data_IF_816881641325
#
_entry.id   IF_816881641325
#
_cell.length_a   1.000
_cell.length_b   1.000
_cell.length_c   1.000
_cell.angle_alpha   90.00
_cell.angle_beta   90.00
_cell.angle_gamma   90.00
#
_symmetry.space_group_name_H-M   'P 1'
#
loop_
_entity.id
_entity.type
_entity.pdbx_description
1 polymer ?
#
# COMPACT_ATOMS: atom_id res chain seq x y z
N UNK A 1 22.56 -19.70 -18.86
CA UNK A 1 22.69 -18.71 -17.51
C UNK A 1 22.51 -17.24 -18.24
N UNK A 2 21.45 -16.31 -18.30
CA UNK A 2 21.59 -14.90 -18.96
C UNK A 2 21.10 -14.02 -17.97
N UNK A 3 22.55 -13.60 -17.45
CA UNK A 3 22.05 -12.71 -16.32
C UNK A 3 22.02 -11.19 -16.49
N UNK A 4 21.10 -10.87 -16.31
CA UNK A 4 20.07 -9.52 -16.78
C UNK A 4 20.86 -8.39 -15.26
N UNK A 5 22.52 -7.63 -15.87
CA UNK A 5 22.67 -7.00 -14.93
C UNK A 5 21.84 -5.47 -14.95
N UNK A 6 20.84 -5.42 -14.33
CA UNK A 6 20.26 -3.95 -13.94
C UNK A 6 21.53 -3.27 -13.45
N UNK A 7 22.21 -2.41 -13.69
CA UNK A 7 23.08 -1.47 -13.63
C UNK A 7 23.06 -0.33 -13.03
N UNK A 8 23.73 -0.85 -11.66
CA UNK A 8 24.50 0.68 -10.85
C UNK A 8 25.74 0.00 -10.10
N UNK A 9 26.73 0.85 -9.94
CA UNK A 9 27.62 0.39 -9.52
C UNK A 9 27.59 0.49 -7.89
N UNK A 10 27.79 -0.97 -7.14
CA UNK A 10 28.02 -1.28 -5.50
C UNK A 10 27.83 -2.74 -5.23
N UNK A 11 27.38 -3.70 -6.87
CA UNK A 11 27.21 -5.04 -5.74
C UNK A 11 28.63 -5.61 -6.03
N UNK A 12 29.39 -5.60 -4.64
CA UNK A 12 30.66 -6.08 -4.62
C UNK A 12 30.01 -7.71 -4.76
N UNK A 13 30.49 -8.95 -5.35
CA UNK A 13 30.33 -10.11 -5.93
C UNK A 13 29.65 -11.10 -4.91
N UNK A 14 28.29 -10.70 -5.07
CA UNK A 14 26.95 -11.39 -4.07
C UNK A 14 27.16 -12.79 -4.82
N UNK A 15 27.07 -14.20 -4.38
CA UNK A 15 27.15 -15.39 -4.88
C UNK A 15 25.86 -15.60 -4.94
N UNK A 16 25.12 -15.51 -6.36
CA UNK A 16 24.03 -15.06 -6.92
C UNK A 16 23.25 -17.21 -5.87
N UNK A 17 24.42 -18.19 -6.85
CA UNK A 17 24.23 -19.19 -6.85
C UNK A 17 23.87 -20.04 -4.97
N UNK A 18 24.55 -19.29 -4.29
CA UNK A 18 23.94 -19.40 -2.96
C UNK A 18 22.62 -19.27 -2.81
N UNK A 19 22.22 -17.79 -2.80
CA UNK A 19 20.63 -17.88 -2.97
C UNK A 19 19.67 -18.54 -3.66
N UNK A 20 19.82 -18.89 -4.71
CA UNK A 20 19.21 -20.06 -5.20
C UNK A 20 18.95 -21.31 -4.24
N UNK A 21 20.12 -21.41 -3.87
CA UNK A 21 20.49 -23.28 -3.01
C UNK A 21 19.68 -22.75 -1.84
N UNK A 22 19.72 -21.06 -0.86
CA UNK A 22 19.28 -21.29 0.41
C UNK A 22 17.68 -21.03 0.00
N UNK A 23 17.23 -20.45 -0.84
CA UNK A 23 16.20 -20.82 -0.77
C UNK A 23 14.91 -22.06 -1.17
N UNK A 24 16.12 -22.72 -1.78
CA UNK A 24 15.68 -23.95 -2.08
C UNK A 24 15.97 -25.31 -0.88
N UNK A 25 16.64 -24.29 0.22
CA UNK A 25 16.80 -25.27 1.31
C UNK A 25 15.27 -24.80 2.31
N UNK A 26 14.73 -23.38 2.05
CA UNK A 26 13.72 -23.36 2.76
C UNK A 26 12.42 -24.27 2.28
N UNK A 27 12.37 -24.30 1.04
CA UNK A 27 11.37 -25.03 -0.18
C UNK A 27 11.24 -26.79 0.23
N UNK A 28 12.70 -27.18 0.60
CA UNK A 28 12.38 -28.18 0.66
C UNK A 28 12.31 -28.88 2.48
N UNK A 29 12.82 -28.05 3.31
CA UNK A 29 12.51 -28.31 4.57
C UNK A 29 10.62 -27.73 5.03
N UNK A 30 10.12 -27.27 3.83
CA UNK A 30 8.76 -27.21 4.28
C UNK A 30 7.59 -27.92 3.52
N UNK A 31 8.46 -28.37 2.54
CA UNK A 31 7.51 -29.37 1.51
C UNK A 31 7.06 -30.79 2.13
N UNK A 32 5.81 -31.05 1.90
CA UNK A 32 5.59 -32.24 2.36
C UNK A 32 5.75 -33.01 1.27
N UNK A 33 6.15 -34.76 1.60
CA UNK A 33 6.45 -35.52 0.56
C UNK A 33 5.29 -35.54 -0.39
N UNK A 34 4.23 -35.10 -0.88
CA UNK A 34 3.16 -35.21 -1.60
C UNK A 34 2.73 -34.14 -2.73
N UNK A 35 3.75 -32.92 -2.52
CA UNK A 35 3.52 -31.33 -2.79
C UNK A 35 4.50 -31.69 -3.56
N UNK A 36 4.38 -30.93 -5.05
CA UNK A 36 5.78 -30.00 -5.75
C UNK A 36 6.44 -28.89 -5.19
N UNK A 37 7.30 -28.73 -5.30
CA UNK A 37 8.35 -27.64 -3.86
C UNK A 37 7.47 -26.10 -4.78
N UNK A 38 7.57 -26.05 -6.31
CA UNK A 38 6.48 -24.96 -7.07
C UNK A 38 5.33 -24.49 -6.03
N UNK A 39 4.51 -24.92 -5.42
CA UNK A 39 3.43 -25.02 -4.88
C UNK A 39 3.90 -23.91 -3.23
N UNK A 40 4.96 -23.71 -2.72
CA UNK A 40 5.31 -23.00 -1.92
C UNK A 40 6.36 -21.43 -2.39
N UNK A 41 6.17 -21.53 -3.77
CA UNK A 41 7.52 -20.23 -4.50
C UNK A 41 6.84 -18.91 -3.57
N UNK A 42 5.48 -18.62 -3.94
CA UNK A 42 5.02 -17.51 -3.95
C UNK A 42 5.17 -17.27 -2.23
N UNK A 43 4.85 -17.77 -1.30
CA UNK A 43 4.90 -18.44 0.37
C UNK A 43 6.39 -17.92 0.61
N UNK A 44 7.13 -18.50 -0.03
CA UNK A 44 8.76 -18.33 0.30
C UNK A 44 9.23 -17.40 -0.03
N UNK A 45 9.16 -16.62 -1.40
CA UNK A 45 9.22 -15.67 -1.83
C UNK A 45 8.90 -14.24 -0.67
N UNK A 46 7.79 -14.38 0.18
CA UNK A 46 6.94 -13.62 1.20
C UNK A 46 7.71 -13.66 1.84
N UNK A 47 7.68 -14.66 2.43
CA UNK A 47 8.75 -15.32 3.92
C UNK A 47 10.34 -14.66 3.74
N UNK A 48 10.86 -14.87 2.63
CA UNK A 48 12.16 -14.53 2.20
C UNK A 48 12.31 -12.93 2.78
N UNK A 49 11.45 -12.10 1.84
CA UNK A 49 11.38 -10.89 1.80
C UNK A 49 11.48 -10.23 3.29
N UNK A 50 10.21 -10.70 3.92
CA UNK A 50 9.88 -10.59 5.11
C UNK A 50 10.58 -10.41 6.05
N UNK A 51 11.51 -11.97 6.06
CA UNK A 51 13.15 -12.07 6.78
C UNK A 51 13.75 -11.06 6.67
N UNK A 52 14.13 -10.81 5.59
CA UNK A 52 15.29 -9.50 5.50
C UNK A 52 14.66 -8.11 6.34
N UNK A 53 13.49 -7.82 5.97
CA UNK A 53 13.12 -6.59 6.69
C UNK A 53 13.55 -6.35 8.27
N UNK A 54 12.63 -7.62 8.52
CA UNK A 54 12.90 -7.99 9.67
C UNK A 54 14.03 -7.81 10.64
N UNK A 55 15.56 -8.74 9.80
CA UNK A 55 16.55 -8.82 10.00
C UNK A 55 17.74 -7.32 9.84
N UNK A 56 16.68 -6.52 8.93
CA UNK A 56 17.69 -4.81 8.73
C UNK A 56 16.96 -3.78 9.61
N UNK A 57 16.18 -4.59 10.77
CA UNK A 57 15.48 -3.35 11.72
C UNK A 57 14.77 -2.06 11.28
N UNK A 58 13.71 -2.52 10.13
CA UNK A 58 13.24 -1.49 9.15
C UNK A 58 12.17 -1.53 10.33
N UNK A 59 11.87 0.14 10.67
CA UNK A 59 10.66 0.46 11.82
C UNK A 59 9.03 0.14 10.91
N UNK A 60 8.37 -0.24 12.00
CA UNK A 60 6.86 -0.92 11.04
C UNK A 60 6.72 -1.92 10.69
N UNK A 61 7.72 -3.18 10.98
CA UNK A 61 7.79 -4.73 10.40
C UNK A 61 6.21 -5.21 11.05
N UNK A 62 5.76 -4.98 12.23
CA UNK A 62 4.39 -5.05 12.72
C UNK A 62 3.03 -5.09 11.74
N UNK A 63 3.23 -3.81 11.64
CA UNK A 63 2.48 -3.32 10.50
C UNK A 63 2.50 -3.87 9.22
N UNK A 64 3.72 -4.51 8.56
CA UNK A 64 4.35 -4.83 7.15
C UNK A 64 3.57 -6.18 7.34
N UNK A 65 3.82 -7.27 8.58
CA UNK A 65 3.30 -8.19 8.79
C UNK A 65 1.89 -8.23 8.46
N UNK A 66 1.03 -7.25 9.60
CA UNK A 66 -0.40 -7.48 9.15
C UNK A 66 -0.98 -7.02 7.93
N UNK A 67 -0.58 -5.72 7.10
CA UNK A 67 -0.51 -5.09 5.50
C UNK A 67 -0.29 -6.96 4.53
N UNK A 68 0.74 -7.35 4.94
CA UNK A 68 0.78 -8.79 4.17
C UNK A 68 0.00 -9.65 4.54
N UNK A 69 -0.42 -9.98 5.36
CA UNK A 69 -1.41 -11.03 6.06
C UNK A 69 -2.91 -10.21 4.82
N UNK A 70 -3.15 -9.09 5.07
CA UNK A 70 -4.38 -9.01 4.31
C UNK A 70 -4.19 -9.00 2.79
N UNK A 71 -3.08 -8.76 2.04
CA UNK A 71 -2.79 -8.20 1.05
C UNK A 71 -2.24 -9.12 -0.23
N UNK A 72 -1.73 -10.42 0.55
CA UNK A 72 -1.25 -11.15 0.10
C UNK A 72 -1.78 -12.85 -0.99
N UNK A 73 -3.21 -12.54 -0.42
CA UNK A 73 -4.17 -13.94 -0.61
C UNK A 73 -3.96 -15.13 0.25
N UNK A 74 -3.31 -15.22 0.94
CA UNK A 74 -2.52 -16.04 1.92
C UNK A 74 -3.68 -16.78 2.67
N UNK A 75 -3.91 -17.83 2.61
CA UNK A 75 -4.66 -18.67 3.16
C UNK A 75 -4.49 -18.75 4.73
N UNK A 76 -5.38 -18.93 5.76
CA UNK A 76 -4.82 -19.10 7.45
C UNK A 76 -3.55 -20.12 7.05
N UNK A 77 -3.75 -21.14 6.46
CA UNK A 77 -2.55 -22.36 6.82
C UNK A 77 -1.21 -22.00 5.85
N UNK A 78 -1.11 -20.95 4.50
CA UNK A 78 -0.03 -20.48 4.15
C UNK A 78 0.50 -19.15 5.03
N UNK A 79 -0.63 -18.77 5.83
CA UNK A 79 0.01 -17.62 6.59
C UNK A 79 0.83 -18.40 8.06
N UNK A 80 0.22 -19.08 8.44
CA UNK A 80 0.85 -19.84 9.42
C UNK A 80 2.29 -20.51 8.88
N UNK A 81 2.76 -20.49 7.30
CA UNK A 81 3.68 -21.43 7.12
C UNK A 81 4.26 -20.49 6.62
N UNK A 82 4.31 -19.63 5.98
CA UNK A 82 4.89 -18.27 6.37
C UNK A 82 5.25 -17.82 7.22
N UNK A 83 4.91 -17.59 8.01
CA UNK A 83 5.74 -17.18 9.87
C UNK A 83 6.75 -18.06 10.14
N UNK A 84 6.59 -19.74 9.88
CA UNK A 84 7.26 -20.71 10.29
C UNK A 84 9.10 -20.41 9.27
N UNK A 85 9.02 -20.21 7.87
CA UNK A 85 9.81 -20.24 7.09
C UNK A 85 10.75 -18.73 7.16
N UNK A 86 9.44 -17.75 7.95
CA UNK A 86 10.46 -15.91 8.20
C UNK A 86 11.18 -16.63 9.15
N UNK A 87 11.01 -17.45 10.33
CA UNK A 87 12.30 -18.02 11.60
C UNK A 87 13.11 -18.70 11.00
N UNK A 88 12.57 -19.80 10.24
CA UNK A 88 13.68 -20.77 9.62
C UNK A 88 14.43 -19.54 9.31
N UNK A 89 14.09 -18.85 7.90
CA UNK A 89 15.05 -18.04 7.03
C UNK A 89 15.97 -16.89 7.99
N UNK A 90 15.21 -16.59 8.72
CA UNK A 90 15.88 -15.13 9.65
C UNK A 90 17.54 -16.07 10.65
N UNK A 91 17.13 -17.78 11.22
CA UNK A 91 17.81 -18.44 12.00
C UNK A 91 19.09 -19.05 11.30
N UNK A 92 18.54 -19.31 10.04
CA UNK A 92 19.70 -20.08 9.07
C UNK A 92 20.61 -19.23 8.08
N UNK A 93 19.72 -18.14 7.39
CA UNK A 93 20.35 -17.21 5.79
C UNK A 93 20.74 -15.99 6.56
N UNK A 94 20.99 -15.81 7.91
CA UNK A 94 20.89 -14.29 8.43
C UNK A 94 22.24 -13.64 7.81
N UNK A 95 22.61 -13.88 7.24
CA UNK A 95 23.75 -13.30 6.31
C UNK A 95 23.67 -12.75 4.64
N UNK A 96 22.35 -13.27 4.22
CA UNK A 96 21.61 -13.19 3.20
C UNK A 96 21.10 -12.11 2.98
N UNK A 97 21.34 -10.65 2.84
CA UNK A 97 20.24 -9.28 2.61
C UNK A 97 19.75 -9.18 2.13
N UNK A 98 19.93 -9.67 0.62
CA UNK A 98 19.32 -9.18 -0.63
C UNK A 98 17.91 -9.99 -1.06
N UNK A 99 16.53 -9.64 -1.20
CA UNK A 99 15.59 -9.89 -1.81
C UNK A 99 15.23 -10.63 -3.31
N UNK A 100 14.16 -11.37 -2.94
CA UNK A 100 13.79 -11.88 -3.82
C UNK A 100 12.92 -11.07 -4.98
N UNK A 101 12.93 -10.30 -6.12
CA UNK A 101 11.96 -9.81 -6.79
C UNK A 101 11.18 -10.77 -7.58
N UNK A 102 11.87 -11.46 -8.23
CA UNK A 102 10.61 -12.53 -9.34
C UNK A 102 11.52 -13.96 -9.52
N UNK A 103 10.75 -14.98 -9.83
CA UNK A 103 10.59 -16.59 -10.38
C UNK A 103 10.43 -16.15 -11.65
N UNK A 104 11.57 -16.60 -12.36
CA UNK A 104 11.35 -17.14 -13.29
C UNK A 104 11.55 -18.47 -13.73
N UNK A 105 10.71 -18.78 -15.01
CA UNK A 105 10.44 -20.72 -14.68
C UNK A 105 10.07 -21.30 -13.65
N UNK A 106 8.80 -20.87 -12.53
CA UNK A 106 8.69 -20.97 -11.51
C UNK A 106 8.66 -22.84 -11.42
N UNK A 107 7.57 -23.22 -12.64
CA UNK A 107 7.12 -24.19 -12.56
C UNK A 107 8.26 -25.62 -12.70
N UNK A 108 9.48 -25.15 -13.09
CA UNK A 108 10.61 -26.42 -13.08
C UNK A 108 11.56 -26.05 -12.14
N UNK A 109 11.64 -26.55 -10.92
CA UNK A 109 12.32 -27.05 -9.38
C UNK A 109 13.28 -26.74 -10.10
N UNK A 110 13.97 -27.69 -11.15
CA UNK A 110 15.77 -27.46 -11.19
C UNK A 110 16.50 -26.70 -12.05
N UNK A 111 15.38 -25.44 -12.85
CA UNK A 111 15.69 -25.00 -13.64
C UNK A 111 15.41 -23.48 -13.38
N UNK A 112 14.35 -23.13 -12.26
CA UNK A 112 14.08 -21.73 -12.22
C UNK A 112 15.17 -20.67 -11.85
N UNK A 113 15.18 -19.51 -11.95
CA UNK A 113 16.19 -18.71 -12.08
C UNK A 113 15.44 -17.54 -11.47
N UNK A 114 16.27 -16.89 -9.76
CA UNK A 114 15.84 -15.75 -8.96
C UNK A 114 16.06 -14.19 -9.63
N UNK A 115 15.49 -13.41 -9.69
CA UNK A 115 15.87 -12.14 -9.83
C UNK A 115 15.74 -11.56 -8.17
N UNK A 116 16.85 -10.95 -7.67
CA UNK A 116 17.51 -10.38 -6.70
C UNK A 116 17.92 -8.99 -6.70
N UNK A 117 17.19 -8.12 -5.65
CA UNK A 117 17.24 -6.48 -5.86
C UNK A 117 18.14 -6.50 -4.17
N UNK A 118 18.61 -5.20 -3.93
CA UNK A 118 18.89 -4.93 -3.00
C UNK A 118 17.75 -3.73 -2.19
N UNK A 119 18.36 -3.48 -0.45
CA UNK A 119 17.24 -2.95 -0.30
C UNK A 119 16.54 -1.35 -0.60
N UNK A 120 17.48 -0.86 -1.12
CA UNK A 120 16.77 0.25 -1.96
C UNK A 120 15.92 0.03 -3.43
N UNK A 121 16.69 -0.83 -3.82
CA UNK A 121 16.05 -0.96 -5.38
C UNK A 121 14.35 -1.95 -4.81
N UNK A 122 14.45 -2.57 -3.26
CA UNK A 122 13.35 -3.24 -3.22
C UNK A 122 12.30 -1.74 -2.35
N UNK A 123 12.54 -0.97 -1.52
CA UNK A 123 11.81 -0.04 -1.17
C UNK A 123 11.09 1.25 -2.70
N UNK A 124 11.81 1.13 -3.37
CA UNK A 124 11.55 1.91 -4.85
C UNK A 124 10.28 1.51 -5.69
N UNK A 125 10.96 -0.05 -5.66
CA UNK A 125 9.93 -0.78 -6.82
C UNK A 125 8.26 -0.99 -5.50
N UNK A 126 8.63 -1.35 -4.26
CA UNK A 126 7.82 -1.84 -3.30
C UNK A 126 6.53 -0.13 -2.83
N UNK A 127 7.25 0.67 -3.03
CA UNK A 127 6.47 1.90 -3.57
C UNK A 127 5.44 2.24 -4.87
N UNK A 128 5.56 0.88 -5.19
CA UNK A 128 4.79 0.91 -6.63
C UNK A 128 4.08 0.24 -7.05
N UNK A 129 3.18 -0.52 -6.27
CA UNK A 129 2.51 -1.63 -6.53
C UNK A 129 2.75 -2.80 -6.49
N UNK A 130 3.68 -3.67 -6.08
CA UNK A 130 4.06 -4.90 -6.58
C UNK A 130 4.83 -6.34 -5.33
N UNK A 131 4.36 -5.69 -4.36
CA UNK A 131 4.96 -6.75 -3.20
C UNK A 131 4.02 -7.95 -3.26
N UNK A 132 2.88 -8.24 -4.32
CA UNK A 132 1.87 -9.20 -4.28
C UNK A 132 1.06 -9.44 -5.44
N UNK A 133 1.02 -8.09 -6.48
CA UNK A 133 -0.35 -8.32 -7.63
C UNK A 133 0.35 -9.02 -8.50
N UNK A 134 1.20 -9.04 -8.93
CA UNK A 134 1.77 -9.85 -10.04
C UNK A 134 1.26 -11.47 -10.03
N UNK A 135 0.65 -12.12 -9.14
CA UNK A 135 0.40 -13.13 -8.98
C UNK A 135 -1.27 -13.86 -9.19
N UNK A 136 -2.01 -12.98 -9.58
CA UNK A 136 -3.26 -13.16 -9.65
C UNK A 136 -4.32 -12.26 -10.51
N UNK A 137 -4.25 -12.49 -12.18
CA UNK A 137 -5.07 -11.85 -12.54
C UNK A 137 -6.20 -13.26 -13.00
N UNK A 138 -6.76 -14.08 -12.26
CA UNK A 138 -8.32 -14.24 -12.37
C UNK A 138 -8.56 -15.02 -10.63
N UNK A 139 -8.97 -13.96 -10.16
CA UNK A 139 -9.73 -14.52 -9.07
C UNK A 139 -11.17 -13.52 -8.72
N UNK A 140 -12.33 -13.87 -9.39
CA UNK A 140 -13.75 -12.75 -8.68
C UNK A 140 -14.04 -13.98 -7.94
N UNK A 141 -13.85 -13.73 -6.52
CA UNK A 141 -14.45 -14.00 -5.44
C UNK A 141 -15.08 -12.99 -4.15
N UNK A 142 -16.24 -12.51 -4.87
CA UNK A 142 -16.89 -12.01 -3.59
C UNK A 142 -17.23 -12.82 -2.69
N UNK A 143 -16.41 -12.74 -1.52
CA UNK A 143 -16.88 -12.53 0.18
C UNK A 143 -15.64 -12.18 1.45
N UNK A 144 -15.06 -11.06 1.62
CA UNK A 144 -15.15 -10.56 2.52
C UNK A 144 -15.77 -9.71 3.34
N UNK A 145 -16.30 -10.43 4.44
CA UNK A 145 -17.13 -9.50 5.27
C UNK A 145 -15.44 -8.58 6.31
N UNK A 146 -15.94 -7.42 6.24
CA UNK A 146 -15.03 -6.36 7.00
C UNK A 146 -15.79 -6.80 8.47
N UNK A 147 -14.55 -6.93 9.29
CA UNK A 147 -14.23 -6.82 10.61
C UNK A 147 -12.98 -6.50 10.97
N UNK A 148 -12.78 -5.89 12.25
CA UNK A 148 -11.71 -5.56 12.71
C UNK A 148 -10.31 -5.02 12.16
N UNK A 149 -10.00 -4.09 11.84
CA UNK A 149 -9.00 -3.22 11.71
C UNK A 149 -8.72 -2.07 12.71
N UNK A 150 -8.06 -2.11 13.64
CA UNK A 150 -7.64 -1.69 15.14
C UNK A 150 -7.47 -0.74 14.89
N UNK A 151 -7.99 0.12 14.88
CA UNK A 151 -7.81 2.04 14.52
C UNK A 151 -6.44 2.78 15.41
N UNK A 152 -5.84 1.61 16.87
CA UNK A 152 -4.98 1.86 17.58
C UNK A 152 -3.80 2.33 17.77
N UNK A 153 -3.36 1.48 16.01
CA UNK A 153 -1.63 1.48 16.00
C UNK A 153 -1.47 2.44 15.04
N UNK A 154 -1.70 3.61 14.66
CA UNK A 154 -1.06 4.44 14.28
C UNK A 154 -0.41 5.83 14.73
N UNK A 155 0.98 5.73 14.86
CA UNK A 155 1.75 7.02 15.17
C UNK A 155 1.19 8.12 16.38
N UNK A 156 0.22 8.13 17.69
CA UNK A 156 0.57 8.88 17.93
C UNK A 156 1.77 9.81 18.48
N UNK A 157 2.61 10.16 18.04
CA UNK A 157 3.07 11.28 17.88
C UNK A 157 2.45 12.38 19.04
N UNK A 158 2.27 12.65 20.58
CA UNK A 158 1.38 13.51 21.28
C UNK A 158 1.68 14.27 20.59
N UNK A 159 0.22 15.07 20.52
CA UNK A 159 -0.33 16.57 19.76
C UNK A 159 -0.27 16.23 18.39
N UNK A 160 0.24 15.66 17.19
CA UNK A 160 -0.55 15.54 16.18
C UNK A 160 -1.61 14.72 15.79
N UNK A 161 -2.43 15.27 14.90
CA UNK A 161 -3.43 14.13 14.02
C UNK A 161 -3.43 14.32 12.93
N UNK A 162 -2.46 13.08 12.27
CA UNK A 162 -2.59 12.86 10.68
C UNK A 162 -4.22 13.39 9.84
N UNK A 163 -4.20 14.03 8.82
CA UNK A 163 -5.24 14.24 8.13
C UNK A 163 -4.71 14.40 6.60
N UNK A 164 -5.68 13.91 5.80
CA UNK A 164 -5.69 14.52 4.18
C UNK A 164 -6.41 15.35 4.31
N UNK A 165 -5.72 16.44 3.53
CA UNK A 165 -5.96 17.68 2.57
C UNK A 165 -6.64 17.29 1.24
N UNK A 166 -7.90 18.39 1.23
CA UNK A 166 -8.35 18.49 -0.09
C UNK A 166 -8.37 19.83 -0.59
N UNK A 167 -7.63 20.22 -1.34
CA UNK A 167 -8.11 21.52 -2.10
C UNK A 167 -9.04 21.55 -3.47
N UNK A 168 -10.20 22.47 -2.90
CA UNK A 168 -11.15 22.12 -4.07
C UNK A 168 -10.95 23.94 -4.54
N UNK A 169 -11.00 23.16 -6.07
CA UNK A 169 -10.44 25.07 -7.26
C UNK A 169 -11.72 24.88 -8.01
N UNK A 170 -12.48 26.20 -7.68
CA UNK A 170 -13.96 26.72 -9.02
C UNK A 170 -13.46 26.34 -10.10
N UNK A 171 -14.36 25.97 -11.00
CA UNK A 171 -13.75 25.63 -12.31
C UNK A 171 -14.76 26.99 -12.82
N UNK A 172 -14.67 27.10 -14.14
CA UNK A 172 -14.90 27.97 -14.58
C UNK A 172 -16.58 28.81 -14.99
N UNK A 173 -17.13 27.41 -14.99
CA UNK A 173 -18.51 27.25 -15.02
C UNK A 173 -19.36 28.02 -13.52
N UNK A 174 -18.32 27.48 -12.55
CA UNK A 174 -18.66 27.84 -11.24
C UNK A 174 -18.58 29.41 -10.87
N UNK A 175 -17.58 29.70 -11.59
CA UNK A 175 -17.09 31.76 -11.49
C UNK A 175 -18.09 32.21 -12.38
N UNK A 176 -18.93 31.79 -13.32
CA UNK A 176 -19.49 32.45 -13.98
C UNK A 176 -20.85 32.08 -13.27
N UNK A 177 -21.09 31.41 -12.68
CA UNK A 177 -22.74 31.33 -12.15
C UNK A 177 -22.58 31.53 -10.83
N UNK A 178 -21.20 32.04 -9.78
CA UNK A 178 -21.56 32.50 -9.01
C UNK A 178 -21.09 34.32 -9.29
N UNK A 179 -20.30 34.41 -10.27
CA UNK A 179 -19.64 35.98 -9.94
C UNK A 179 -18.76 36.18 -8.83
N UNK A 180 -17.88 34.81 -8.27
CA UNK A 180 -17.16 35.14 -7.31
C UNK A 180 -15.72 35.18 -7.90
N UNK A 181 -14.99 35.49 -7.39
CA UNK A 181 -12.93 35.46 -7.85
C UNK A 181 -12.62 34.29 -7.52
N UNK A 182 -11.94 33.74 -8.53
CA UNK A 182 -11.53 32.31 -8.21
C UNK A 182 -10.50 32.68 -6.85
N UNK A 183 -11.01 31.46 -5.97
CA UNK A 183 -10.35 31.02 -5.05
C UNK A 183 -10.07 29.51 -4.89
N UNK A 184 -9.07 29.16 -4.05
CA UNK A 184 -8.36 27.53 -3.77
C UNK A 184 -9.41 27.47 -1.88
N UNK A 185 -9.92 26.57 -1.75
CA UNK A 185 -10.37 26.47 -0.78
C UNK A 185 -10.15 24.63 -0.58
N UNK A 186 -9.02 24.88 1.25
CA UNK A 186 -8.25 23.66 1.80
C UNK A 186 -9.37 23.21 2.84
N UNK A 187 -9.13 22.19 2.88
CA UNK A 187 -9.84 21.22 3.79
C UNK A 187 -8.75 20.00 4.28
N UNK A 188 -8.66 20.51 5.67
CA UNK A 188 -8.51 18.79 6.23
C UNK A 188 -9.28 17.88 6.59
N UNK A 189 -9.38 16.48 6.05
CA UNK A 189 -10.35 15.88 5.99
C UNK A 189 -9.43 14.24 7.04
N UNK A 190 -9.95 13.10 7.04
CA UNK A 190 -9.89 12.05 7.98
C UNK A 190 -8.66 11.39 7.24
N UNK A 191 -7.46 11.03 7.29
CA UNK A 191 -6.84 9.86 6.81
C UNK A 191 -7.35 8.92 6.47
N UNK A 192 -6.89 8.86 4.83
CA UNK A 192 -7.43 7.58 4.70
C UNK A 192 -6.42 6.28 4.08
N UNK A 193 -6.22 5.18 4.32
CA UNK A 193 -5.12 4.36 3.73
C UNK A 193 -5.29 4.36 2.19
N UNK A 194 -6.24 3.62 2.06
CA UNK A 194 -6.51 3.59 0.05
C UNK A 194 -6.61 5.00 -0.38
N UNK A 195 -5.93 4.93 -1.36
CA UNK A 195 -5.77 6.40 -2.48
C UNK A 195 -7.29 6.59 -3.01
N UNK A 196 -7.92 5.33 -3.93
CA UNK A 196 -9.08 5.91 -4.67
C UNK A 196 -10.54 5.45 -4.07
N UNK A 197 -10.49 4.02 -3.24
CA UNK A 197 -11.89 3.61 -2.99
C UNK A 197 -12.49 4.82 -1.93
N UNK A 198 -11.44 4.38 -0.97
CA UNK A 198 -11.79 5.23 0.69
C UNK A 198 -12.40 6.81 0.65
N UNK A 199 -11.30 7.32 -0.14
CA UNK A 199 -11.33 8.50 -0.45
C UNK A 199 -12.38 9.63 -1.33
N UNK A 200 -12.85 8.03 -2.49
CA UNK A 200 -13.83 8.59 -3.58
C UNK A 200 -15.09 8.38 -3.07
N UNK A 201 -15.61 7.52 -1.93
CA UNK A 201 -16.44 6.92 -1.09
C UNK A 201 -17.04 8.30 -0.14
N UNK A 202 -15.93 8.70 0.67
CA UNK A 202 -15.63 10.14 1.46
C UNK A 202 -16.45 11.15 1.09
N UNK A 203 -15.47 11.23 -0.17
CA UNK A 203 -16.09 12.73 -1.07
C UNK A 203 -17.25 12.50 -1.63
N UNK A 204 -17.92 11.41 -2.02
CA UNK A 204 -19.40 11.40 -2.04
C UNK A 204 -20.42 11.59 -1.28
N UNK A 205 -19.91 10.71 0.10
CA UNK A 205 -20.93 11.34 1.12
C UNK A 205 -20.46 12.68 2.15
N UNK A 206 -19.76 13.22 1.67
CA UNK A 206 -19.20 15.03 2.51
C UNK A 206 -19.57 15.80 1.04
N UNK A 207 -19.63 15.51 0.32
CA UNK A 207 -19.45 17.14 -0.90
C UNK A 207 -21.03 18.06 -0.88
N UNK A 208 -21.81 17.75 0.06
CA UNK A 208 -23.13 18.54 -0.06
C UNK A 208 -22.71 19.52 1.22
N UNK A 209 -21.90 19.15 2.27
CA UNK A 209 -21.15 19.98 3.28
C UNK A 209 -20.24 20.95 2.39
N UNK A 210 -18.97 20.55 1.56
CA UNK A 210 -18.07 21.15 0.73
C UNK A 210 -18.82 22.00 0.37
N UNK A 211 -20.30 21.67 -0.28
CA UNK A 211 -20.71 22.03 -1.59
C UNK A 211 -21.17 23.43 -1.42
N UNK A 212 -22.07 23.24 -0.22
CA UNK A 212 -22.98 24.28 1.12
C UNK A 212 -21.67 25.35 1.14
N UNK A 213 -20.83 25.25 2.06
CA UNK A 213 -19.44 25.96 2.52
C UNK A 213 -18.76 27.22 0.96
N UNK A 214 -18.58 26.29 0.03
CA UNK A 214 -18.38 26.85 -1.06
C UNK A 214 -19.23 27.96 -1.71
N UNK A 215 -20.42 27.76 -1.46
CA UNK A 215 -21.65 28.96 -2.25
C UNK A 215 -21.85 29.62 -0.84
N UNK A 216 -21.84 29.44 -0.06
CA UNK A 216 -22.19 30.01 1.12
C UNK A 216 -22.33 31.90 1.06
N UNK A 217 -21.35 32.49 0.70
CA UNK A 217 -21.15 33.86 0.41
C UNK A 217 -22.43 34.15 -0.96
N UNK A 218 -23.18 33.51 -1.52
CA UNK A 218 -24.00 33.16 -2.12
C UNK A 218 -24.94 33.95 -1.48
N UNK A 219 -26.09 34.72 -2.44
CA UNK A 219 -27.44 34.80 -1.82
C UNK A 219 -28.38 33.53 -2.04
N UNK A 220 -29.01 33.16 -0.99
CA UNK A 220 -29.66 32.07 -0.79
C UNK A 220 -30.84 31.53 -2.03
N UNK A 221 -31.35 32.38 -2.55
CA UNK A 221 -32.47 32.35 -3.84
C UNK A 221 -31.09 32.10 -4.77
N UNK A 222 -30.01 32.62 -4.94
CA UNK A 222 -29.10 31.67 -6.14
C UNK A 222 -29.04 30.37 -6.29
N UNK A 223 -29.16 29.89 -4.54
CA UNK A 223 -28.58 28.39 -4.67
C UNK A 223 -29.08 27.21 -5.44
N UNK A 224 -28.58 26.18 -6.03
CA UNK A 224 -28.94 25.19 -7.11
C UNK A 224 -29.79 24.85 -5.97
N UNK A 225 -31.30 24.37 -6.53
CA UNK A 225 -32.45 24.27 -5.52
C UNK A 225 -31.75 22.38 -5.47
N UNK A 226 -30.87 21.71 -5.84
CA UNK A 226 -30.63 20.49 -5.84
C UNK A 226 -29.16 20.36 -5.70
N UNK A 227 -28.67 20.42 -4.73
CA UNK A 227 -26.72 19.74 -5.18
C UNK A 227 -27.01 18.06 -4.96
N UNK A 228 -26.51 17.69 -6.66
CA UNK A 228 -25.73 16.86 -6.56
C UNK A 228 -24.55 16.10 -6.73
N UNK A 229 -24.23 15.22 -7.05
CA UNK A 229 -22.58 15.09 -7.09
C UNK A 229 -21.80 15.49 -8.01
N UNK A 230 -22.97 15.01 -9.10
CA UNK A 230 -22.33 15.18 -11.28
C UNK A 230 -21.92 17.37 -10.59
N UNK A 231 -23.47 17.85 -10.66
CA UNK A 231 -22.95 19.10 -10.05
C UNK A 231 -21.73 19.63 -9.17
N UNK A 232 -21.86 19.22 -8.55
CA UNK A 232 -20.28 19.33 -7.62
C UNK A 232 -18.93 19.20 -8.34
N UNK A 233 -19.10 18.01 -8.60
CA UNK A 233 -17.87 17.55 -9.84
C UNK A 233 -17.76 19.06 -11.34
N UNK A 234 -18.72 19.10 -11.25
CA UNK A 234 -19.08 20.29 -12.77
C UNK A 234 -18.26 21.68 -12.46
N UNK A 235 -18.38 21.22 -10.94
CA UNK A 235 -18.24 23.56 -10.32
C UNK A 235 -16.99 23.53 -9.82
N UNK A 236 -16.52 22.37 -9.25
CA UNK A 236 -15.33 22.00 -8.68
C UNK A 236 -14.46 21.04 -9.04
N UNK A 237 -13.02 21.15 -9.14
CA UNK A 237 -12.27 20.22 -9.55
C UNK A 237 -11.70 19.92 -7.62
N UNK A 238 -11.18 18.74 -6.83
CA UNK A 238 -10.54 18.54 -5.87
C UNK A 238 -9.85 17.65 -6.24
N UNK A 239 -8.50 18.11 -5.22
CA UNK A 239 -7.58 17.01 -5.26
C UNK A 239 -6.82 17.04 -4.05
N UNK A 240 -6.59 15.61 -3.74
CA UNK A 240 -6.11 15.48 -2.51
C UNK A 240 -4.70 15.36 -2.57
N UNK A 241 -4.45 15.67 -1.06
CA UNK A 241 -3.02 16.00 -0.98
C UNK A 241 -2.81 15.03 0.17
N UNK A 242 -1.60 13.97 0.58
CA UNK A 242 -1.26 13.36 1.32
C UNK A 242 -0.62 13.95 2.62
N UNK A 243 -0.46 13.80 3.84
CA UNK A 243 -0.09 13.92 4.50
C UNK A 243 0.16 14.76 5.46
N UNK A 244 -0.89 15.69 5.64
CA UNK A 244 -1.05 17.26 6.26
C UNK A 244 -1.27 16.69 7.80
N UNK A 245 0.12 17.59 7.82
CA UNK A 245 1.01 17.95 9.55
C UNK A 245 -0.30 18.55 10.29
N UNK A 246 -1.13 18.68 10.46
CA UNK A 246 -1.81 19.51 11.36
C UNK A 246 -0.95 19.39 12.76
N UNK A 247 -0.45 20.93 12.93
CA UNK A 247 0.83 21.10 14.17
C UNK A 247 -0.06 21.28 15.12
N UNK A 248 -1.09 21.78 15.29
CA UNK A 248 -2.03 22.80 16.09
C UNK A 248 -1.81 21.67 17.33
N UNK A 249 -1.81 22.02 18.77
CA UNK A 249 -1.63 21.55 19.90
C UNK A 249 -2.57 21.19 20.43
N UNK A 250 -3.77 21.35 19.79
CA UNK A 250 -5.08 20.74 20.42
C UNK A 250 -6.23 20.77 19.35
N UNK A 251 -7.48 19.90 19.16
CA UNK A 251 -7.86 19.94 18.25
C UNK A 251 -9.05 21.21 17.92
N UNK A 252 -9.31 21.71 17.19
CA UNK A 252 -10.36 23.00 16.61
C UNK A 252 -12.61 21.79 16.97
N UNK A 253 -12.69 21.89 18.25
CA UNK A 253 -14.04 21.92 18.73
C UNK A 253 -15.05 22.97 17.63
N UNK A 254 -15.88 22.88 17.22
CA UNK A 254 -16.81 23.59 16.64
C UNK A 254 -17.86 24.09 17.92
N UNK A 255 -18.21 25.06 18.10
CA UNK A 255 -19.08 25.68 18.98
C UNK A 255 -20.58 25.12 19.00
#
# INVERSE_FOLDING_TARGET
MKIVKGGKKGAENFDYHSYKEAFLNILKQFQKKSEPATENFHVAVIAWNIGNIKMQGVPGFEFLMETTKTSSGLTKKEWKLMQEMVEYRIKHFSNMPLFIKDIQNADDEENFTLEIIDMDEFIIEGTQDHIGDDFDDEFDDDDFEDDDIDPEIMLQQEGIINRDIIIVTPTEEFLKFSGLDKRESVYFIPEFYDFEMEYKSWLRKNFKSIFELEICELDEDMWPKKLTFTLFEKYFFVRRLEMGYDLLSEPIYKE
#
